data_IF_572940297449
#
_entry.id   IF_572940297449
#
_cell.length_a   1.000
_cell.length_b   1.000
_cell.length_c   1.000
_cell.angle_alpha   90.00
_cell.angle_beta   90.00
_cell.angle_gamma   90.00
#
_symmetry.space_group_name_H-M   'P 1'
#
loop_
_entity.id
_entity.type
_entity.pdbx_description
1 polymer ?
#
# COMPACT_ATOMS: atom_id res chain seq x y z
N UNK A 1 21.51 -12.74 -5.43
CA UNK A 1 21.69 -14.06 -6.71
C UNK A 1 21.89 -15.43 -6.22
N UNK A 2 23.19 -15.76 -5.28
CA UNK A 2 23.36 -16.69 -4.54
C UNK A 2 22.25 -17.61 -3.43
N UNK A 3 22.20 -16.27 -2.72
CA UNK A 3 21.15 -16.46 -1.82
C UNK A 3 19.95 -17.42 -2.08
N UNK A 4 19.79 -16.50 -3.33
CA UNK A 4 17.88 -16.94 -4.37
C UNK A 4 18.26 -18.38 -4.49
N UNK A 5 19.31 -18.48 -5.42
CA UNK A 5 19.46 -19.68 -5.86
C UNK A 5 19.84 -20.90 -4.88
N UNK A 6 20.60 -20.72 -3.70
CA UNK A 6 20.37 -21.43 -2.53
C UNK A 6 18.72 -22.25 -2.09
N UNK A 7 18.19 -21.13 -1.65
CA UNK A 7 16.98 -21.10 -1.35
C UNK A 7 15.77 -22.25 -2.54
N UNK A 8 15.94 -21.54 -3.45
CA UNK A 8 15.23 -22.35 -4.74
C UNK A 8 15.70 -23.56 -5.28
N UNK A 9 17.28 -24.08 -4.45
CA UNK A 9 17.62 -25.64 -4.74
C UNK A 9 16.71 -26.39 -3.27
N UNK A 10 16.47 -25.69 -2.70
CA UNK A 10 15.76 -26.14 -0.90
C UNK A 10 14.25 -26.21 -1.33
N UNK A 11 13.54 -25.14 -1.92
CA UNK A 11 12.27 -24.88 -2.07
C UNK A 11 11.73 -25.13 -3.37
N UNK A 12 10.73 -25.87 -3.68
CA UNK A 12 10.16 -25.96 -5.39
C UNK A 12 9.70 -24.75 -5.96
N UNK A 13 9.92 -23.85 -6.75
CA UNK A 13 9.54 -22.68 -7.47
C UNK A 13 7.87 -22.86 -7.27
N UNK A 14 7.10 -24.03 -7.99
CA UNK A 14 5.59 -24.13 -7.47
C UNK A 14 5.07 -24.25 -6.36
N UNK A 15 5.54 -24.76 -5.26
CA UNK A 15 5.45 -24.74 -3.89
C UNK A 15 5.19 -23.44 -3.30
N UNK A 16 6.31 -22.60 -3.94
CA UNK A 16 6.17 -21.46 -3.23
C UNK A 16 5.30 -20.79 -3.75
N UNK A 17 4.87 -20.49 -5.48
CA UNK A 17 4.60 -19.41 -5.77
C UNK A 17 2.87 -20.09 -5.18
N UNK A 18 2.75 -20.81 -5.40
CA UNK A 18 0.95 -21.87 -4.82
C UNK A 18 0.55 -22.03 -3.65
N UNK A 19 1.82 -22.16 -2.25
CA UNK A 19 1.58 -22.03 -0.95
C UNK A 19 0.79 -21.19 -0.27
N UNK A 20 -0.04 -21.50 0.57
CA UNK A 20 -0.77 -21.10 1.35
C UNK A 20 -0.64 -20.56 2.60
N UNK A 21 0.69 -21.04 3.45
CA UNK A 21 1.49 -20.17 4.59
C UNK A 21 2.53 -19.79 4.26
N UNK A 22 2.61 -18.55 4.89
CA UNK A 22 3.59 -17.65 4.80
C UNK A 22 4.23 -17.81 6.77
N UNK A 23 5.11 -18.24 7.23
CA UNK A 23 5.40 -18.73 8.42
C UNK A 23 7.56 -18.60 8.31
N UNK A 24 7.84 -17.32 7.96
CA UNK A 24 9.57 -17.09 7.61
C UNK A 24 10.33 -17.28 9.10
N UNK A 25 9.01 -17.40 10.07
CA UNK A 25 9.96 -17.10 11.70
C UNK A 25 10.42 -18.81 12.06
N UNK A 26 9.47 -19.76 11.44
CA UNK A 26 9.83 -20.83 11.66
C UNK A 26 11.03 -21.20 11.13
N UNK A 27 11.61 -20.94 10.14
CA UNK A 27 12.78 -21.37 9.68
C UNK A 27 14.30 -20.98 10.61
N UNK A 28 13.93 -19.49 11.07
CA UNK A 28 15.15 -18.83 11.67
C UNK A 28 15.09 -19.58 13.02
N UNK A 29 14.06 -20.28 13.93
CA UNK A 29 14.37 -21.09 14.97
C UNK A 29 15.09 -22.36 15.37
N UNK A 30 15.80 -22.43 14.51
CA UNK A 30 16.50 -24.11 14.28
C UNK A 30 17.53 -23.97 13.70
N UNK A 31 18.81 -24.66 13.95
CA UNK A 31 20.16 -25.34 13.91
C UNK A 31 19.85 -26.60 12.68
N UNK A 32 20.15 -25.59 11.45
CA UNK A 32 20.10 -26.52 10.32
C UNK A 32 20.76 -28.47 10.48
N UNK A 33 21.75 -28.59 11.78
CA UNK A 33 22.23 -29.79 11.82
C UNK A 33 21.37 -30.64 12.70
N UNK A 34 20.01 -29.71 13.03
CA UNK A 34 19.34 -31.40 14.12
C UNK A 34 17.92 -31.13 13.08
N UNK A 35 17.55 -30.89 11.95
CA UNK A 35 16.27 -31.04 11.30
C UNK A 35 16.36 -32.67 10.74
N UNK A 36 15.06 -33.06 11.43
CA UNK A 36 14.30 -34.28 10.68
C UNK A 36 13.64 -34.43 9.94
N UNK A 37 13.38 -35.67 8.39
CA UNK A 37 12.75 -35.25 7.38
C UNK A 37 11.65 -34.55 7.49
N UNK A 38 10.76 -35.16 8.93
CA UNK A 38 9.09 -34.92 9.32
C UNK A 38 9.67 -32.70 9.22
N UNK A 39 9.97 -31.95 10.06
CA UNK A 39 10.08 -31.08 10.35
C UNK A 39 10.98 -30.35 9.05
N UNK A 40 11.53 -31.26 7.86
CA UNK A 40 11.77 -30.28 6.53
C UNK A 40 10.55 -30.12 5.78
N UNK A 41 9.84 -30.99 5.46
CA UNK A 41 8.39 -30.96 5.37
C UNK A 41 7.74 -30.09 5.52
N UNK A 42 7.61 -29.73 6.96
CA UNK A 42 6.49 -28.27 7.57
C UNK A 42 7.53 -27.29 7.10
N UNK A 43 8.87 -27.24 7.39
CA UNK A 43 9.78 -25.64 6.21
C UNK A 43 9.47 -25.74 5.01
N UNK A 44 9.28 -26.60 4.61
CA UNK A 44 8.77 -26.37 3.04
C UNK A 44 7.27 -26.21 2.47
N UNK A 45 6.59 -26.38 3.53
CA UNK A 45 5.05 -25.37 3.35
C UNK A 45 5.15 -24.62 3.92
N UNK A 46 6.29 -23.90 5.04
CA UNK A 46 6.29 -22.55 5.18
C UNK A 46 6.58 -21.49 4.47
N UNK A 47 6.88 -21.34 3.11
CA UNK A 47 7.01 -20.73 2.46
C UNK A 47 6.25 -20.75 1.31
N UNK A 48 4.86 -20.05 1.05
CA UNK A 48 4.04 -19.67 0.26
C UNK A 48 3.28 -18.45 -0.30
N UNK A 49 3.49 -17.99 -1.27
CA UNK A 49 3.61 -16.94 -2.03
C UNK A 49 2.16 -16.20 -1.88
N UNK A 50 1.23 -16.97 -2.13
CA UNK A 50 -0.36 -16.96 -2.00
C UNK A 50 -0.76 -15.75 -0.95
N UNK A 51 -0.06 -15.61 0.38
CA UNK A 51 -0.63 -14.99 1.23
C UNK A 51 0.05 -13.20 0.98
N UNK A 52 1.11 -13.41 1.13
CA UNK A 52 2.39 -12.30 0.76
C UNK A 52 1.11 -11.34 -0.46
N UNK A 53 0.95 -12.05 -1.88
CA UNK A 53 0.02 -11.45 -2.98
C UNK A 53 -1.19 -11.10 -2.19
N UNK A 54 -2.30 -11.55 -1.91
CA UNK A 54 -3.39 -11.29 -1.13
C UNK A 54 -3.50 -10.78 -0.20
N UNK A 55 -2.22 -10.41 0.80
CA UNK A 55 -1.99 -8.56 1.58
C UNK A 55 -2.26 -7.83 1.26
N UNK A 56 -0.89 -8.01 0.08
CA UNK A 56 -0.89 -6.99 -0.82
C UNK A 56 -1.80 -6.16 -1.38
N UNK A 57 -2.63 -7.13 -2.37
CA UNK A 57 -4.13 -6.84 -3.11
C UNK A 57 -5.17 -6.48 -2.07
N UNK A 58 -5.15 -7.00 -0.93
CA UNK A 58 -6.24 -6.01 0.02
C UNK A 58 -5.83 -5.22 0.55
N UNK A 59 -4.59 -4.31 0.98
CA UNK A 59 -4.20 -3.16 1.26
C UNK A 59 -4.47 -2.19 0.45
N UNK A 60 -3.64 -2.60 -0.77
CA UNK A 60 -4.03 -2.34 -1.63
C UNK A 60 -5.52 -1.32 -2.56
N UNK A 61 -6.70 -2.60 -2.31
CA UNK A 61 -7.49 -2.54 -2.28
C UNK A 61 -8.35 -1.16 -1.41
N UNK A 62 -8.12 -1.42 0.10
CA UNK A 62 -8.32 -0.03 0.74
C UNK A 62 -7.97 0.98 0.44
N UNK A 63 -6.13 1.02 0.07
CA UNK A 63 -5.96 2.37 -0.17
C UNK A 63 -6.73 3.06 -1.28
N UNK A 64 -6.99 2.67 -2.37
CA UNK A 64 -7.53 2.67 -3.91
C UNK A 64 -9.11 3.23 -3.11
N UNK A 65 -9.86 2.52 -2.64
CA UNK A 65 -11.30 3.08 -1.99
C UNK A 65 -11.15 4.87 -1.02
N UNK A 66 -9.89 4.78 -0.59
CA UNK A 66 -9.55 6.45 -0.05
C UNK A 66 -8.78 6.92 -0.99
N UNK A 67 -7.93 6.63 -1.83
CA UNK A 67 -7.26 8.02 -2.48
C UNK A 67 -8.05 7.91 -3.76
N UNK A 68 -8.46 7.14 -4.79
CA UNK A 68 -9.28 7.49 -5.70
C UNK A 68 -10.43 8.49 -5.55
N UNK A 69 -11.46 7.85 -5.07
CA UNK A 69 -12.63 9.20 -4.58
C UNK A 69 -11.74 10.44 -4.24
N UNK A 70 -11.18 10.90 -3.68
CA UNK A 70 -10.64 11.86 -2.94
C UNK A 70 -9.67 12.69 -3.88
N UNK A 71 -8.73 12.10 -4.17
CA UNK A 71 -8.05 12.41 -5.09
C UNK A 71 -8.75 13.12 -6.28
N UNK A 72 -9.23 12.32 -6.68
CA UNK A 72 -10.03 12.52 -8.12
C UNK A 72 -10.80 13.77 -7.70
N UNK A 73 -12.02 13.95 -7.11
CA UNK A 73 -12.48 14.65 -6.79
C UNK A 73 -11.62 16.37 -6.42
N UNK A 74 -11.31 15.95 -5.97
CA UNK A 74 -9.67 16.75 -5.99
C UNK A 74 -8.57 17.68 -6.90
N UNK A 75 -9.15 16.63 -7.72
CA UNK A 75 -8.17 17.31 -8.81
C UNK A 75 -9.17 18.07 -9.76
N UNK A 76 -10.40 17.43 -9.58
CA UNK A 76 -11.39 17.74 -10.78
C UNK A 76 -11.93 19.19 -10.18
N UNK A 77 -11.81 19.44 -8.84
CA UNK A 77 -12.18 20.84 -8.23
C UNK A 77 -11.14 21.91 -8.55
N UNK A 78 -9.60 21.05 -8.37
CA UNK A 78 -8.71 22.01 -8.76
C UNK A 78 -8.97 22.42 -10.23
N UNK A 79 -9.02 21.89 -11.48
CA UNK A 79 -9.19 21.74 -12.54
C UNK A 79 -10.13 22.83 -12.94
N UNK A 80 -11.14 22.52 -12.70
CA UNK A 80 -12.69 23.10 -13.25
C UNK A 80 -12.80 24.36 -12.32
N UNK A 81 -12.79 24.64 -10.90
CA UNK A 81 -13.81 24.72 -10.11
C UNK A 81 -12.83 25.86 -9.05
N UNK A 82 -11.75 25.58 -9.11
CA UNK A 82 -10.89 26.33 -8.07
C UNK A 82 -10.72 27.96 -8.41
N UNK A 83 -10.70 29.00 -7.75
CA UNK A 83 -10.11 29.83 -7.85
C UNK A 83 -8.75 29.84 -8.24
N UNK A 84 -8.37 30.83 -8.81
CA UNK A 84 -6.62 31.35 -9.19
C UNK A 84 -6.23 31.47 -7.37
N UNK A 85 -6.72 32.05 -6.70
CA UNK A 85 -5.99 32.01 -5.41
C UNK A 85 -5.92 30.80 -4.37
N UNK A 86 -7.13 29.68 -4.81
CA UNK A 86 -7.06 28.56 -3.99
C UNK A 86 -5.80 27.76 -5.02
N UNK A 87 -6.11 27.75 -6.67
CA UNK A 87 -5.07 26.98 -6.97
C UNK A 87 -3.34 27.16 -6.54
N UNK A 88 -3.20 28.29 -6.20
CA UNK A 88 -2.06 28.98 -6.35
C UNK A 88 -1.46 28.60 -4.66
N UNK A 89 -2.03 28.27 -3.56
CA UNK A 89 -1.98 28.00 -2.72
C UNK A 89 -2.11 26.18 -2.14
N UNK A 90 -2.74 25.38 -3.01
CA UNK A 90 -3.25 24.32 -3.14
C UNK A 90 -2.12 23.70 -3.78
N UNK A 91 -2.09 23.64 -5.16
CA UNK A 91 -0.86 23.03 -5.50
C UNK A 91 0.65 23.03 -4.35
N UNK A 92 0.97 23.99 -4.29
CA UNK A 92 2.22 23.80 -3.74
C UNK A 92 2.14 22.88 -2.36
N UNK A 93 1.07 22.94 -1.24
CA UNK A 93 0.82 22.16 -0.59
C UNK A 93 0.78 20.81 -1.12
N UNK A 94 0.49 20.13 -2.12
CA UNK A 94 -0.18 19.09 -2.82
C UNK A 94 1.44 18.68 -2.74
N UNK A 95 2.05 19.55 -3.41
CA UNK A 95 3.69 18.92 -3.70
C UNK A 95 4.45 18.88 -2.79
N UNK A 96 4.23 19.61 -1.75
CA UNK A 96 4.92 19.70 0.05
C UNK A 96 4.43 17.71 0.36
N UNK A 97 3.12 17.66 0.61
CA UNK A 97 2.84 16.32 1.05
C UNK A 97 3.17 14.97 0.20
N UNK A 98 3.34 15.24 -1.39
CA UNK A 98 3.43 14.07 -2.23
C UNK A 98 4.80 13.80 -1.92
N UNK A 99 5.78 15.40 -1.52
CA UNK A 99 7.06 14.86 -0.84
C UNK A 99 8.13 14.32 0.03
N UNK A 100 6.85 13.96 1.26
CA UNK A 100 7.05 13.39 2.48
C UNK A 100 7.64 12.39 2.43
N UNK A 101 8.63 11.88 2.98
CA UNK A 101 9.01 10.51 2.88
C UNK A 101 8.25 8.94 3.22
N UNK A 102 7.83 8.32 2.85
CA UNK A 102 7.28 6.99 2.99
C UNK A 102 7.32 6.53 4.21
N UNK A 103 8.55 6.96 4.71
CA UNK A 103 9.15 6.28 6.01
C UNK A 103 8.49 7.07 7.10
N UNK A 104 7.82 8.48 7.31
CA UNK A 104 7.56 9.46 8.24
C UNK A 104 5.80 8.85 7.94
N UNK A 105 5.02 8.59 6.77
CA UNK A 105 4.16 7.84 6.72
C UNK A 105 3.58 6.59 7.70
N UNK A 106 4.35 5.53 7.49
CA UNK A 106 4.87 4.33 8.22
C UNK A 106 5.01 4.43 9.68
N UNK A 107 5.84 5.15 10.28
CA UNK A 107 5.86 5.42 12.20
C UNK A 107 4.51 6.33 11.78
N UNK A 108 3.94 7.15 11.33
CA UNK A 108 2.30 8.04 11.67
C UNK A 108 1.72 6.55 11.74
N UNK A 109 1.41 5.86 10.94
CA UNK A 109 0.49 4.34 11.19
C UNK A 109 1.23 3.89 12.07
N UNK A 110 1.99 3.29 12.44
CA UNK A 110 2.29 2.49 13.63
C UNK A 110 2.18 3.18 14.85
N UNK A 111 2.40 4.54 15.36
CA UNK A 111 2.25 4.90 16.23
C UNK A 111 1.12 5.90 16.92
N UNK A 112 0.65 5.95 15.66
CA UNK A 112 -0.82 6.58 16.35
C UNK A 112 -2.12 6.13 15.29
N UNK A 113 -2.26 5.61 14.36
CA UNK A 113 -3.31 4.99 13.29
C UNK A 113 -3.63 3.52 13.89
N UNK A 114 -2.22 3.12 14.06
CA UNK A 114 -2.68 1.67 14.75
C UNK A 114 -3.28 1.59 16.00
N UNK A 115 -2.78 2.08 16.81
CA UNK A 115 -3.55 2.40 18.22
C UNK A 115 -4.34 2.51 18.28
N UNK A 116 -5.13 4.22 17.65
CA UNK A 116 -6.65 4.30 17.84
C UNK A 116 -7.65 3.48 17.00
N UNK A 117 -6.76 3.04 15.84
CA UNK A 117 -8.38 1.72 15.28
C UNK A 117 -7.82 0.55 16.34
N UNK A 118 -7.29 -0.07 17.05
CA UNK A 118 -6.87 -0.77 18.41
C UNK A 118 -8.22 -0.50 19.56
N UNK A 119 -7.65 0.76 19.82
CA UNK A 119 -8.67 1.37 20.84
C UNK A 119 -9.89 1.20 20.63
N UNK A 120 -10.65 1.63 19.37
CA UNK A 120 -11.80 1.37 18.56
C UNK A 120 -12.62 -0.22 18.75
N UNK A 121 -11.64 -0.78 18.26
CA UNK A 121 -12.19 -2.15 18.09
C UNK A 121 -12.05 -2.32 19.13
N UNK A 122 -11.16 -2.30 20.28
CA UNK A 122 -11.42 -3.31 22.14
C UNK A 122 -13.02 -2.26 22.31
N UNK A 123 -12.55 -0.98 22.13
CA UNK A 123 -14.35 -0.38 22.50
C UNK A 123 -15.70 -1.11 22.04
N UNK A 124 -15.20 -1.74 20.61
CA UNK A 124 -16.74 -2.32 20.25
C UNK A 124 -16.21 -3.97 20.77
N UNK A 125 -15.34 -4.53 21.30
CA UNK A 125 -15.46 -5.78 22.03
C UNK A 125 -14.58 -6.86 21.03
N UNK A 126 -13.75 -5.91 19.78
CA UNK A 126 -13.37 -6.76 18.78
C UNK A 126 -12.14 -6.69 19.20
N UNK A 127 -11.08 -7.88 18.51
CA UNK A 127 -10.18 -8.58 19.24
C UNK A 127 -8.94 -7.61 17.47
N UNK A 128 -8.54 -6.21 17.65
CA UNK A 128 -8.20 -6.07 16.73
C UNK A 128 -6.67 -5.79 16.64
N UNK A 129 -5.99 -5.89 15.90
CA UNK A 129 -4.44 -5.38 16.19
C UNK A 129 -4.42 -4.60 15.30
N UNK A 130 -2.60 -4.05 16.25
CA UNK A 130 -2.29 -2.65 15.87
C UNK A 130 -1.49 -2.04 14.47
N UNK A 131 -1.21 -3.88 14.30
CA UNK A 131 -0.91 -3.89 12.64
C UNK A 131 -1.50 -4.30 11.63
N UNK A 132 -3.03 -3.99 11.41
CA UNK A 132 -4.02 -4.32 10.47
C UNK A 132 -3.89 -3.54 9.76
N UNK A 133 -4.55 -4.60 8.60
CA UNK A 133 -4.26 -4.40 6.89
C UNK A 133 -5.80 -2.71 6.41
N UNK A 134 -6.15 -2.73 7.43
CA UNK A 134 -6.72 -1.23 7.06
C UNK A 134 -6.13 0.11 7.83
N UNK A 135 -5.37 -0.27 9.05
CA UNK A 135 -4.39 1.19 9.21
C UNK A 135 -3.38 1.29 8.06
N UNK A 136 -2.50 0.37 7.59
CA UNK A 136 -1.44 0.39 6.33
C UNK A 136 -2.38 0.55 5.67
N UNK A 137 -3.57 0.14 4.94
CA UNK A 137 -4.18 0.48 3.59
C UNK A 137 -4.70 2.37 3.70
N UNK A 138 -5.21 2.33 4.82
CA UNK A 138 -6.19 4.20 5.01
C UNK A 138 -4.75 5.20 4.61
N UNK A 139 -3.35 4.45 5.50
CA UNK A 139 -2.27 5.54 5.29
C UNK A 139 -1.64 5.17 3.68
N UNK A 140 -1.51 4.61 3.35
CA UNK A 140 -0.79 4.31 1.92
C UNK A 140 -2.16 5.41 1.04
N UNK A 141 -3.62 5.32 1.09
CA UNK A 141 -4.81 5.95 0.89
C UNK A 141 -4.47 7.09 0.65
N UNK A 142 -3.87 8.19 2.12
CA UNK A 142 -3.46 9.44 1.93
C UNK A 142 -2.76 10.04 1.31
N UNK A 143 -1.39 8.66 2.04
CA UNK A 143 -0.19 9.15 0.74
C UNK A 143 -0.37 9.17 -0.69
N UNK A 144 -1.60 8.62 -1.02
CA UNK A 144 -1.49 8.40 -2.89
C UNK A 144 -2.47 9.60 -3.18
N UNK A 145 -3.23 10.21 -2.51
CA UNK A 145 -4.17 11.04 -2.57
C UNK A 145 -3.83 12.44 -3.70
N UNK A 146 -2.46 13.03 -3.20
CA UNK A 146 -1.93 14.43 -3.43
C UNK A 146 -1.77 13.49 -4.93
N UNK A 147 -0.38 12.53 -5.48
CA UNK A 147 -0.47 12.19 -6.27
C UNK A 147 -1.70 11.96 -7.52
N UNK A 148 -2.62 11.33 -7.02
CA UNK A 148 -3.99 11.11 -8.23
C UNK A 148 -4.42 12.59 -8.04
N UNK A 149 -4.48 13.14 -7.17
CA UNK A 149 -4.93 14.96 -6.96
C UNK A 149 -4.51 15.61 -8.62
N UNK A 150 -2.94 15.76 -8.13
CA UNK A 150 -1.93 16.63 -9.60
C UNK A 150 -2.34 15.98 -10.52
N UNK A 151 -2.21 14.33 -10.65
CA UNK A 151 -2.15 14.07 -11.92
C UNK A 151 -3.33 14.50 -12.57
N UNK A 152 -4.72 14.23 -11.46
CA UNK A 152 -5.76 14.39 -12.67
C UNK A 152 -5.89 16.27 -12.76
N UNK A 153 -5.73 16.86 -12.07
CA UNK A 153 -5.63 18.32 -12.78
C UNK A 153 -4.75 18.85 -13.95
N UNK A 154 -3.50 18.20 -13.79
CA UNK A 154 -2.64 17.92 -15.21
C UNK A 154 -3.13 17.28 -16.48
N UNK A 155 -3.77 16.12 -16.41
CA UNK A 155 -4.54 15.48 -17.30
C UNK A 155 -5.95 16.41 -18.04
N UNK A 156 -6.61 16.84 -16.93
CA UNK A 156 -8.54 17.53 -17.40
C UNK A 156 -7.40 19.31 -17.97
N UNK A 157 -6.30 20.05 -17.59
CA UNK A 157 -5.70 21.10 -18.22
C UNK A 157 -5.43 20.83 -19.32
N UNK A 158 -4.47 19.77 -19.70
CA UNK A 158 -4.22 19.31 -21.08
C UNK A 158 -5.38 18.95 -21.86
N UNK A 159 -6.36 18.06 -21.54
CA UNK A 159 -7.75 17.81 -22.33
C UNK A 159 -8.68 18.98 -23.05
N UNK A 160 -8.45 20.42 -21.40
CA UNK A 160 -9.14 21.55 -22.13
C UNK A 160 -8.34 22.68 -22.89
N UNK A 161 -6.61 22.46 -23.21
CA UNK A 161 -6.54 23.34 -24.10
C UNK A 161 -6.44 22.21 -25.75
N UNK A 162 -6.38 21.47 -25.33
CA UNK A 162 -6.66 20.26 -26.55
C UNK A 162 -7.89 20.64 -27.29
N UNK A 163 -9.49 21.03 -26.87
CA UNK A 163 -10.29 21.06 -27.13
C UNK A 163 -10.44 22.22 -27.58
N UNK A 164 -9.84 23.86 -27.26
CA UNK A 164 -9.50 24.77 -27.40
C UNK A 164 -8.46 24.93 -28.84
N UNK A 165 -7.94 24.04 -29.09
CA UNK A 165 -7.29 23.67 -30.18
C UNK A 165 -7.90 23.24 -31.31
N UNK A 166 -8.82 22.40 -31.36
CA UNK A 166 -9.41 21.88 -31.99
C UNK A 166 -11.06 22.57 -32.92
N UNK A 167 -11.00 23.26 -31.73
CA UNK A 167 -12.68 24.31 -32.37
C UNK A 167 -12.06 25.68 -33.02
N UNK A 168 -11.04 25.53 -33.27
CA UNK A 168 -9.98 26.70 -34.10
C UNK A 168 -10.73 28.21 -33.83
N UNK A 169 -10.70 28.21 -32.35
CA UNK A 169 -11.17 30.55 -31.57
C UNK A 169 -10.15 30.37 -31.09
#
# INVERSE_FOLDING_TARGET
LFESLKFFSTINLFDFIFGTSWSPQRAFVRDASTITPEEYLELKDAFGSVPLFAGTAFIAFIAMCVAVPIGLFSGIYLAEYASTKVRKYSKPIIEILAGIPTVVYGFFAALTVGPFFRSIGESLGLTVSSESALAAGLIMGIMIIPYISSLSDDVIEVMAWQELNWTGW
#
